data_IF_990793030246
#
_entry.id   IF_990793030246
#
_cell.length_a   1.000
_cell.length_b   1.000
_cell.length_c   1.000
_cell.angle_alpha   90.00
_cell.angle_beta   90.00
_cell.angle_gamma   90.00
#
_symmetry.space_group_name_H-M   'P 1'
#
loop_
_entity.id
_entity.type
_entity.pdbx_description
1 polymer ?
#
# COMPACT_ATOMS: atom_id res chain seq x y z
N UNK A 1 -15.81 25.93 -0.91
CA UNK A 1 -16.97 25.14 -1.36
C UNK A 1 -16.23 24.05 -1.16
N UNK A 2 -16.55 22.99 -0.22
CA UNK A 2 -16.29 21.73 -0.06
C UNK A 2 -17.03 20.70 -1.04
N UNK A 3 -15.81 20.43 -1.91
CA UNK A 3 -16.40 19.46 -3.19
C UNK A 3 -17.04 18.11 -2.37
N UNK A 4 -17.43 18.07 -1.56
CA UNK A 4 -18.24 16.72 -1.13
C UNK A 4 -19.36 16.88 -0.73
N UNK A 5 -20.43 15.51 -1.22
CA UNK A 5 -21.90 15.92 -0.83
C UNK A 5 -22.02 16.08 0.61
N UNK A 6 -23.30 17.46 0.81
CA UNK A 6 -23.36 17.87 2.02
C UNK A 6 -24.01 16.90 2.86
N UNK A 7 -24.50 15.29 2.56
CA UNK A 7 -24.87 14.35 3.42
C UNK A 7 -23.34 13.60 3.87
N UNK A 8 -22.42 13.79 3.31
CA UNK A 8 -21.44 13.32 3.60
C UNK A 8 -20.75 14.09 4.96
N UNK A 9 -20.77 15.52 4.77
CA UNK A 9 -20.45 16.20 5.49
C UNK A 9 -20.87 15.78 7.07
N UNK A 10 -22.51 15.86 6.55
CA UNK A 10 -23.49 15.22 7.97
C UNK A 10 -23.11 14.23 8.75
N UNK A 11 -22.49 13.16 7.95
CA UNK A 11 -22.54 11.79 8.46
C UNK A 11 -21.05 11.70 8.60
N UNK A 12 -19.86 13.24 8.45
CA UNK A 12 -18.67 12.96 9.34
C UNK A 12 -19.44 13.42 10.89
N UNK A 13 -19.65 14.54 10.97
CA UNK A 13 -20.27 15.36 12.08
C UNK A 13 -20.94 14.12 13.00
N UNK A 14 -21.65 13.10 12.62
CA UNK A 14 -22.28 12.71 13.43
C UNK A 14 -21.21 11.51 13.35
N UNK A 15 -20.17 11.36 13.13
CA UNK A 15 -19.35 9.80 13.51
C UNK A 15 -19.90 8.46 12.63
N UNK A 16 -20.20 8.72 11.93
CA UNK A 16 -20.90 7.57 10.85
C UNK A 16 -19.57 6.96 9.86
N UNK A 17 -18.93 8.21 9.74
CA UNK A 17 -18.17 8.07 8.90
C UNK A 17 -16.79 8.36 9.28
N UNK A 18 -15.81 7.16 9.82
CA UNK A 18 -14.54 7.86 9.93
C UNK A 18 -14.31 9.49 9.47
N UNK A 19 -13.77 10.07 10.01
CA UNK A 19 -12.60 11.43 9.18
C UNK A 19 -11.56 11.45 9.20
N UNK A 20 -10.86 10.37 9.36
CA UNK A 20 -9.67 9.78 8.93
C UNK A 20 -9.69 8.17 8.52
N UNK A 21 -10.74 8.40 7.29
CA UNK A 21 -11.13 7.18 6.47
C UNK A 21 -9.19 6.82 5.65
N UNK A 22 -8.87 5.93 5.39
CA UNK A 22 -7.35 5.44 5.32
C UNK A 22 -8.11 5.26 3.53
N UNK A 23 -7.45 6.23 2.81
CA UNK A 23 -7.76 6.20 1.13
C UNK A 23 -7.17 4.79 0.79
N UNK A 24 -7.88 3.85 0.37
CA UNK A 24 -7.50 2.70 -0.25
C UNK A 24 -7.70 1.24 0.42
N UNK A 25 -7.24 0.17 -0.48
CA UNK A 25 -7.23 -1.05 0.61
C UNK A 25 -6.13 -1.01 1.49
N UNK A 26 -6.26 -1.40 2.65
CA UNK A 26 -5.11 -2.10 3.70
C UNK A 26 -4.37 -3.09 2.75
N UNK A 27 -2.74 -2.24 3.40
CA UNK A 27 -1.92 -2.60 2.99
C UNK A 27 -1.73 -4.33 3.50
N UNK A 28 -1.08 -5.13 2.68
CA UNK A 28 -1.21 -6.72 2.95
C UNK A 28 0.50 -6.31 3.13
N UNK A 29 1.27 -5.75 3.13
CA UNK A 29 2.44 -5.45 3.60
C UNK A 29 2.89 -4.93 5.23
N UNK A 30 3.06 -5.12 6.31
CA UNK A 30 3.63 -4.32 7.09
C UNK A 30 4.89 -3.67 6.79
N UNK A 31 5.19 -1.96 7.81
CA UNK A 31 6.31 -1.13 7.35
C UNK A 31 7.65 -1.67 7.33
N UNK A 32 7.78 -2.89 7.85
CA UNK A 32 8.95 -3.97 8.20
C UNK A 32 9.24 -4.81 7.18
N UNK A 33 7.89 -5.29 6.55
CA UNK A 33 8.09 -6.13 5.42
C UNK A 33 8.59 -5.19 4.07
N UNK A 34 7.84 -4.33 3.73
CA UNK A 34 7.70 -3.52 3.00
C UNK A 34 9.17 -2.63 2.70
N UNK A 35 10.00 -2.49 3.67
CA UNK A 35 11.37 -1.76 3.85
C UNK A 35 12.25 -2.75 3.38
N UNK A 36 11.90 -4.55 4.02
CA UNK A 36 13.01 -5.39 3.67
C UNK A 36 13.24 -4.98 2.06
N UNK A 37 11.58 -5.19 0.90
CA UNK A 37 11.60 -4.94 -0.38
C UNK A 37 11.99 -3.90 -0.89
N UNK A 38 11.95 -3.33 -0.20
CA UNK A 38 12.64 -1.53 -0.39
C UNK A 38 14.35 -1.63 -0.71
N UNK A 39 14.81 -2.07 0.53
CA UNK A 39 16.16 -2.46 0.81
C UNK A 39 16.75 -2.92 -0.25
N UNK A 40 16.35 -3.80 -0.79
CA UNK A 40 16.94 -5.02 -2.00
C UNK A 40 16.58 -4.22 -3.08
N UNK A 41 15.69 -3.60 -3.60
CA UNK A 41 15.62 -2.53 -4.64
C UNK A 41 16.57 -1.73 -4.82
N UNK A 42 16.46 -1.50 -3.77
CA UNK A 42 17.55 0.18 -3.64
C UNK A 42 18.79 -0.53 -3.68
N UNK A 43 19.26 -1.56 -3.32
CA UNK A 43 20.93 -2.01 -3.05
C UNK A 43 20.63 -2.40 -5.18
N UNK A 44 20.13 -3.44 -5.40
CA UNK A 44 19.96 -3.41 -6.90
C UNK A 44 20.28 -2.44 -7.49
N UNK A 45 18.89 -1.39 -7.36
CA UNK A 45 19.29 0.42 -8.19
C UNK A 45 20.97 -0.02 -8.02
N UNK A 46 21.55 0.66 -6.91
CA UNK A 46 22.78 0.89 -6.82
C UNK A 46 23.99 0.22 -7.84
N UNK A 47 24.12 -1.06 -7.46
CA UNK A 47 24.97 -2.10 -8.28
C UNK A 47 24.55 -2.05 -9.71
N UNK A 48 23.80 -1.12 -10.10
CA UNK A 48 24.07 -0.86 -11.57
C UNK A 48 22.28 -1.59 -12.47
N UNK A 49 21.85 -2.63 -11.24
CA UNK A 49 20.90 -3.79 -11.93
C UNK A 49 19.42 -3.31 -11.89
N UNK A 50 18.65 -2.29 -12.16
CA UNK A 50 17.69 -1.71 -12.27
C UNK A 50 16.46 -2.55 -12.37
N UNK A 51 15.58 -2.59 -11.78
CA UNK A 51 14.64 -3.88 -12.18
C UNK A 51 13.28 -2.98 -11.93
N UNK A 52 12.63 -3.42 -13.55
CA UNK A 52 11.13 -3.21 -14.60
C UNK A 52 10.34 -2.90 -13.06
N UNK A 53 9.20 -2.03 -13.38
CA UNK A 53 8.03 -2.03 -12.96
C UNK A 53 7.27 -3.72 -12.56
N UNK A 54 7.28 -4.55 -13.55
CA UNK A 54 6.58 -5.48 -13.40
C UNK A 54 7.36 -6.49 -12.96
N UNK A 55 8.87 -6.31 -12.97
CA UNK A 55 9.58 -7.44 -12.23
C UNK A 55 9.45 -6.76 -10.34
N UNK A 56 9.14 -6.18 -9.84
CA UNK A 56 8.91 -5.10 -8.54
C UNK A 56 7.86 -6.39 -8.51
N UNK A 57 6.72 -5.75 -8.89
CA UNK A 57 5.63 -6.47 -8.83
C UNK A 57 5.54 -7.92 -8.44
N UNK A 58 6.18 -8.88 -9.78
CA UNK A 58 6.60 -10.27 -9.31
C UNK A 58 6.99 -10.44 -8.58
N UNK A 59 8.21 -9.97 -7.68
CA UNK A 59 9.04 -9.91 -6.69
C UNK A 59 8.17 -9.36 -5.56
N UNK A 60 7.30 -8.46 -5.42
CA UNK A 60 5.97 -8.30 -4.24
C UNK A 60 5.05 -9.42 -4.36
N UNK A 61 4.50 -10.14 -5.27
CA UNK A 61 3.96 -11.28 -4.74
C UNK A 61 4.49 -12.49 -4.58
N UNK A 62 5.81 -12.85 -4.83
CA UNK A 62 5.88 -13.68 -4.34
C UNK A 62 7.18 -13.73 -2.76
N UNK A 63 7.30 -12.56 -2.84
CA UNK A 63 7.50 -12.52 -1.14
C UNK A 63 6.04 -12.18 -0.37
N UNK A 64 5.21 -11.96 -0.92
CA UNK A 64 3.73 -12.18 -0.26
C UNK A 64 3.13 -13.85 -0.11
N UNK A 65 3.78 -14.27 -1.32
CA UNK A 65 3.48 -15.84 -1.42
C UNK A 65 4.41 -16.41 -0.10
N UNK A 66 5.48 -16.50 0.02
CA UNK A 66 6.76 -16.73 1.05
C UNK A 66 6.24 -16.18 2.36
N UNK A 67 4.91 -15.77 2.95
CA UNK A 67 4.90 -15.12 3.69
C UNK A 67 3.37 -15.18 4.30
N UNK A 68 2.80 -16.11 3.40
CA UNK A 68 1.58 -16.79 3.16
C UNK A 68 0.65 -15.51 3.65
N UNK A 69 0.90 -14.45 3.00
CA UNK A 69 -0.55 -12.93 2.91
C UNK A 69 -0.66 -13.30 1.48
N UNK A 70 -1.82 -14.35 1.13
CA UNK A 70 -2.14 -14.76 0.16
C UNK A 70 -3.66 -13.34 -0.28
N UNK A 71 -3.70 -12.90 -1.20
CA UNK A 71 -4.62 -12.13 -1.59
C UNK A 71 -5.93 -13.16 -2.56
N UNK A 72 -6.69 -13.34 -1.22
CA UNK A 72 -8.00 -14.08 -1.71
C UNK A 72 -8.84 -13.54 -3.06
#
# INVERSE_FOLDING_TARGET
MFAVPETTLRDRIKGRVDVEAKVGHETIFTIEEEKKLYDHVTYMAEIGFGYTKKSVQYMGRDYAESLGKTMK
#
